data_IF_596770398604
#
_entry.id   IF_596770398604
#
_cell.length_a   1.000
_cell.length_b   1.000
_cell.length_c   1.000
_cell.angle_alpha   90.00
_cell.angle_beta   90.00
_cell.angle_gamma   90.00
#
_symmetry.space_group_name_H-M   'P 1'
#
loop_
_entity.id
_entity.type
_entity.pdbx_description
1 polymer ?
#
# COMPACT_ATOMS: atom_id res chain seq x y z
N UNK A 1 -11.49 -12.90 -26.55
CA UNK A 1 -10.76 -11.61 -25.80
C UNK A 1 -12.11 -11.08 -24.59
N UNK A 2 -12.25 -10.79 -23.56
CA UNK A 2 -13.09 -9.65 -22.70
C UNK A 2 -12.41 -8.64 -22.34
N UNK A 3 -13.43 -7.70 -22.21
CA UNK A 3 -12.98 -6.47 -21.81
C UNK A 3 -14.22 -5.33 -20.54
N UNK A 4 -13.98 -4.38 -20.08
CA UNK A 4 -14.61 -4.00 -19.40
C UNK A 4 -16.04 -3.46 -20.23
N UNK A 5 -17.16 -3.59 -19.68
CA UNK A 5 -18.31 -3.09 -20.36
C UNK A 5 -18.91 -4.20 -20.77
N UNK A 6 -18.29 -4.96 -20.66
CA UNK A 6 -18.88 -6.95 -21.65
C UNK A 6 -19.86 -7.07 -20.94
N UNK A 7 -20.99 -7.84 -21.37
CA UNK A 7 -21.97 -8.70 -20.45
C UNK A 7 -21.41 -10.14 -20.59
N UNK A 8 -21.47 -10.30 -19.14
CA UNK A 8 -20.78 -12.14 -19.05
C UNK A 8 -22.72 -12.92 -19.14
N UNK A 9 -22.39 -14.27 -19.64
CA UNK A 9 -23.29 -14.84 -19.93
C UNK A 9 -23.01 -16.41 -18.56
N UNK A 10 -23.99 -16.96 -18.66
CA UNK A 10 -23.67 -17.98 -17.65
C UNK A 10 -22.13 -19.35 -18.35
N UNK A 11 -22.52 -19.54 -19.86
CA UNK A 11 -21.52 -20.37 -20.52
C UNK A 11 -19.76 -19.46 -20.56
N UNK A 12 -20.19 -18.16 -20.45
CA UNK A 12 -18.82 -17.55 -20.59
C UNK A 12 -18.02 -16.77 -19.02
N UNK A 13 -19.19 -17.15 -18.04
CA UNK A 13 -18.67 -16.61 -16.25
C UNK A 13 -17.67 -17.13 -15.66
N UNK A 14 -16.92 -18.19 -16.05
CA UNK A 14 -15.69 -18.82 -15.58
C UNK A 14 -14.90 -17.93 -15.83
N UNK A 15 -14.78 -17.89 -17.64
CA UNK A 15 -13.48 -17.25 -18.02
C UNK A 15 -13.49 -16.17 -18.06
N UNK A 16 -14.39 -15.14 -18.03
CA UNK A 16 -14.81 -13.82 -17.96
C UNK A 16 -14.01 -13.52 -16.28
N UNK A 17 -14.31 -14.53 -15.65
CA UNK A 17 -13.81 -13.98 -13.67
C UNK A 17 -12.23 -14.06 -14.05
N UNK A 18 -11.68 -15.48 -15.04
CA UNK A 18 -10.39 -15.43 -14.48
C UNK A 18 -9.90 -14.43 -15.27
N UNK A 19 -10.18 -13.64 -16.41
CA UNK A 19 -9.70 -12.42 -17.05
C UNK A 19 -9.91 -11.36 -15.80
N UNK A 20 -10.83 -11.46 -15.38
CA UNK A 20 -11.46 -10.24 -14.44
C UNK A 20 -9.91 -10.40 -13.01
N UNK A 21 -9.38 -11.58 -12.12
CA UNK A 21 -8.92 -11.71 -11.49
C UNK A 21 -7.15 -11.09 -12.03
N UNK A 22 -6.65 -11.21 -13.70
CA UNK A 22 -5.87 -10.99 -14.30
C UNK A 22 -5.48 -9.11 -14.32
N UNK A 23 -6.50 -8.49 -14.48
CA UNK A 23 -6.87 -7.60 -15.06
C UNK A 23 -7.47 -6.48 -14.03
N UNK A 24 -7.26 -6.80 -12.98
CA UNK A 24 -8.09 -5.58 -11.63
C UNK A 24 -9.44 -5.49 -12.00
N UNK A 25 -10.06 -6.07 -12.07
CA UNK A 25 -11.86 -5.70 -12.35
C UNK A 25 -12.69 -7.15 -12.29
N UNK A 26 -13.77 -6.91 -11.79
CA UNK A 26 -14.92 -7.77 -11.02
C UNK A 26 -15.95 -7.88 -11.87
N UNK A 27 -17.02 -8.79 -11.65
CA UNK A 27 -18.42 -8.85 -12.54
C UNK A 27 -19.33 -8.32 -11.46
N UNK A 28 -20.00 -7.57 -12.27
CA UNK A 28 -21.19 -7.03 -11.37
C UNK A 28 -22.34 -7.13 -11.88
N UNK A 29 -23.52 -6.79 -10.89
CA UNK A 29 -25.14 -7.42 -11.90
C UNK A 29 -25.68 -5.85 -11.56
N UNK A 30 -25.64 -5.29 -13.09
CA UNK A 30 -26.26 -3.95 -13.11
C UNK A 30 -27.52 -4.65 -14.37
N UNK A 31 -28.76 -3.78 -13.32
CA UNK A 31 -29.70 -3.83 -14.64
C UNK A 31 -30.32 -5.23 -14.64
N UNK A 32 -30.13 -6.30 -14.07
CA UNK A 32 -30.57 -7.77 -14.56
C UNK A 32 -29.54 -8.20 -15.43
N UNK A 33 -28.20 -7.71 -16.03
CA UNK A 33 -27.23 -8.70 -16.34
C UNK A 33 -25.90 -8.63 -15.93
N UNK A 34 -25.38 -9.04 -15.80
CA UNK A 34 -23.80 -9.71 -15.31
C UNK A 34 -23.00 -8.63 -16.68
N UNK A 35 -22.14 -7.99 -16.16
CA UNK A 35 -21.53 -7.01 -16.35
C UNK A 35 -19.56 -7.01 -16.09
N UNK A 36 -18.69 -7.40 -16.69
CA UNK A 36 -17.49 -6.50 -16.36
C UNK A 36 -17.44 -5.49 -15.97
N UNK A 37 -16.76 -4.99 -14.68
CA UNK A 37 -16.53 -3.96 -14.41
C UNK A 37 -15.41 -3.28 -13.66
N UNK A 38 -13.83 -2.49 -14.08
CA UNK A 38 -13.46 -1.90 -14.01
C UNK A 38 -13.29 -2.10 -11.74
N UNK A 39 -11.98 -2.58 -11.23
CA UNK A 39 -12.28 -2.78 -9.62
C UNK A 39 -11.71 -0.63 -9.73
N UNK A 40 -12.27 0.23 -8.54
CA UNK A 40 -11.63 0.88 -8.23
C UNK A 40 -10.16 0.99 -7.80
N UNK A 41 -9.31 2.37 -8.10
CA UNK A 41 -7.71 1.66 -7.81
C UNK A 41 -7.97 1.95 -6.17
N UNK A 42 -7.04 0.82 -5.82
CA UNK A 42 -6.79 1.17 -4.07
C UNK A 42 -6.82 2.40 -3.79
N UNK A 43 -7.32 2.70 -2.69
CA UNK A 43 -7.09 3.99 -2.21
C UNK A 43 -5.71 4.19 -1.63
N UNK A 44 -4.85 5.57 -1.95
CA UNK A 44 -3.87 5.45 -1.42
C UNK A 44 -3.28 5.42 -0.42
N UNK A 45 -2.51 4.83 0.26
CA UNK A 45 -2.32 4.29 1.86
C UNK A 45 -2.17 5.89 2.36
N UNK A 46 -2.34 5.73 3.77
CA UNK A 46 -2.11 6.96 4.54
C UNK A 46 -0.92 7.11 5.06
N UNK A 47 -0.41 8.39 5.01
CA UNK A 47 0.84 8.83 5.99
C UNK A 47 0.73 7.63 7.15
N UNK A 48 0.61 7.66 7.98
CA UNK A 48 0.59 6.35 8.88
C UNK A 48 0.75 5.27 8.60
N UNK A 49 -0.21 4.43 7.73
CA UNK A 49 0.30 3.02 7.05
C UNK A 49 1.33 2.99 6.30
N UNK A 50 1.90 3.89 5.65
CA UNK A 50 3.26 4.07 5.29
C UNK A 50 4.34 3.77 6.09
N UNK A 51 4.01 5.23 7.13
CA UNK A 51 5.05 4.82 8.17
C UNK A 51 5.25 3.09 8.92
N UNK A 52 4.06 2.76 9.47
CA UNK A 52 4.00 1.57 9.96
C UNK A 52 4.41 0.57 8.68
N UNK A 53 4.13 0.34 7.70
CA UNK A 53 4.65 -0.67 6.27
C UNK A 53 6.20 -0.39 6.62
N UNK A 54 7.03 0.96 6.53
CA UNK A 54 7.97 1.24 6.39
C UNK A 54 9.21 0.68 7.69
N UNK A 55 8.14 0.95 8.76
CA UNK A 55 8.94 0.44 10.50
C UNK A 55 8.82 -1.28 10.45
N UNK A 56 8.01 -1.82 9.79
CA UNK A 56 7.99 -3.26 9.82
C UNK A 56 8.60 -4.02 8.98
N UNK A 57 9.28 -3.31 7.56
CA UNK A 57 9.94 -3.56 6.84
C UNK A 57 11.52 -3.70 6.95
N UNK A 58 11.49 -2.52 7.76
CA UNK A 58 13.49 -2.03 8.15
C UNK A 58 13.28 -2.67 9.59
N UNK A 59 12.36 -3.02 10.41
CA UNK A 59 12.59 -3.30 11.80
C UNK A 59 12.90 -2.40 12.51
N UNK A 60 12.39 -1.19 12.44
CA UNK A 60 12.52 0.01 12.80
C UNK A 60 11.35 0.68 13.63
N UNK A 61 11.06 0.33 14.74
CA UNK A 61 9.74 0.99 15.31
C UNK A 61 10.35 1.45 16.17
N UNK A 62 9.75 3.04 16.30
CA UNK A 62 9.64 4.21 16.89
C UNK A 62 10.65 4.54 18.13
N UNK A 63 10.68 3.39 18.95
CA UNK A 63 11.33 3.16 20.02
C UNK A 63 12.62 3.48 19.43
N UNK A 64 13.20 2.39 18.45
CA UNK A 64 14.65 1.80 18.55
C UNK A 64 15.23 3.09 17.31
N UNK A 65 14.09 3.72 16.48
CA UNK A 65 14.91 5.06 15.15
C UNK A 65 14.99 6.42 16.74
N UNK A 66 14.33 6.61 18.06
CA UNK A 66 14.61 7.49 18.73
C UNK A 66 15.68 7.21 19.34
N UNK A 67 16.24 6.06 19.66
CA UNK A 67 17.16 5.90 20.36
C UNK A 67 18.90 6.08 19.72
N UNK A 68 18.52 5.50 18.20
CA UNK A 68 19.77 5.47 16.65
C UNK A 68 19.49 7.43 16.61
N UNK A 69 18.76 7.79 16.47
CA UNK A 69 18.86 9.19 16.59
C UNK A 69 19.56 10.14 17.96
N UNK A 70 19.62 9.76 18.74
CA UNK A 70 19.91 10.49 20.22
C UNK A 70 21.66 9.45 19.98
N UNK A 71 21.24 8.18 19.43
CA UNK A 71 23.23 7.67 19.46
C UNK A 71 24.07 8.55 18.34
N UNK A 72 23.28 9.50 17.46
CA UNK A 72 23.87 10.00 16.10
C UNK A 72 24.33 11.07 16.93
N UNK A 73 23.54 11.77 17.35
CA UNK A 73 23.54 13.40 17.98
C UNK A 73 24.61 13.19 19.03
N UNK A 74 24.42 11.84 19.99
CA UNK A 74 25.95 11.81 21.04
C UNK A 74 27.17 11.55 20.63
N UNK A 75 27.43 11.48 18.96
CA UNK A 75 28.54 11.37 18.30
C UNK A 75 29.01 9.98 17.83
N UNK A 76 28.13 8.98 18.20
CA UNK A 76 28.14 7.28 17.62
C UNK A 76 28.07 7.50 16.22
N UNK A 77 29.23 6.58 15.45
CA UNK A 77 29.18 6.10 14.01
C UNK A 77 28.37 5.32 13.77
N UNK A 78 27.19 5.49 13.26
CA UNK A 78 26.04 4.21 12.85
C UNK A 78 26.77 4.43 11.33
N UNK A 79 26.23 2.89 10.86
CA UNK A 79 25.78 2.95 9.78
C UNK A 79 24.95 3.41 8.65
N UNK A 80 25.63 4.39 7.77
CA UNK A 80 24.51 5.24 6.39
C UNK A 80 23.52 4.43 6.43
N UNK A 81 23.47 3.31 5.80
CA UNK A 81 22.39 2.43 5.32
C UNK A 81 20.87 2.50 5.95
N UNK A 82 21.24 2.28 7.50
CA UNK A 82 20.77 2.29 8.87
C UNK A 82 20.19 3.63 8.92
N UNK A 83 20.77 4.49 8.76
CA UNK A 83 20.61 6.15 8.79
C UNK A 83 19.66 6.32 8.16
N UNK A 84 19.80 6.11 6.99
CA UNK A 84 19.19 6.97 5.58
C UNK A 84 17.60 6.03 5.71
N UNK A 85 17.53 4.95 6.45
CA UNK A 85 16.24 4.22 6.48
C UNK A 85 15.73 5.16 7.74
N UNK A 86 16.35 5.43 8.88
CA UNK A 86 15.76 6.18 9.57
C UNK A 86 15.28 7.64 9.31
N UNK A 87 15.84 8.55 8.49
CA UNK A 87 15.26 9.77 7.68
C UNK A 87 14.51 9.64 6.86
N UNK A 88 14.17 8.54 6.01
CA UNK A 88 13.16 7.83 5.51
C UNK A 88 11.73 7.85 6.13
N UNK A 89 11.96 7.31 7.47
CA UNK A 89 10.60 6.77 8.13
C UNK A 89 10.48 7.99 8.89
N UNK A 90 11.21 9.30 9.19
CA UNK A 90 11.26 10.30 10.03
C UNK A 90 10.31 11.29 9.13
N UNK A 91 11.05 11.22 8.30
CA UNK A 91 10.28 12.40 7.10
C UNK A 91 8.83 12.48 6.85
N UNK A 92 8.44 11.35 7.10
CA UNK A 92 6.90 10.76 6.97
C UNK A 92 6.06 10.46 8.61
N UNK A 93 7.14 10.30 9.72
CA UNK A 93 6.36 10.20 10.91
C UNK A 93 6.79 11.35 11.72
N UNK A 94 7.25 12.29 11.47
CA UNK A 94 7.60 13.65 12.52
C UNK A 94 5.99 14.66 12.29
N UNK A 95 6.01 14.95 10.93
CA UNK A 95 5.11 15.70 10.68
C UNK A 95 3.20 15.20 11.68
N UNK A 96 3.56 13.87 11.64
CA UNK A 96 2.25 12.89 12.30
C UNK A 96 2.17 13.40 13.66
N UNK A 97 3.27 13.49 14.20
CA UNK A 97 3.37 13.94 15.99
C UNK A 97 2.77 15.10 16.71
N UNK A 98 2.75 16.27 15.26
CA UNK A 98 2.38 17.71 15.50
C UNK A 98 0.94 18.18 15.33
N UNK A 99 0.27 16.70 14.59
CA UNK A 99 -1.36 17.18 14.27
C UNK A 99 -2.14 16.88 15.31
N UNK A 100 -1.45 16.25 16.52
CA UNK A 100 -2.27 15.95 17.85
C UNK A 100 -2.77 17.12 18.48
#
# INVERSE_FOLDING_TARGET
>A
MFNIGQTVTKATYTAAAVWCNRHGAHIEKQNGVYVIVANAPAPEATDEEKVAALENAYGLPRAVRTGLIALRAGGAELDETLMARVDEIEALAVPLRTRV
#
